data_IF_242056592626
#
_entry.id   IF_242056592626
#
_cell.length_a   1.000
_cell.length_b   1.000
_cell.length_c   1.000
_cell.angle_alpha   90.00
_cell.angle_beta   90.00
_cell.angle_gamma   90.00
#
_symmetry.space_group_name_H-M   'P 1'
#
loop_
_entity.id
_entity.type
_entity.pdbx_description
1 polymer ?
#
# COMPACT_ATOMS: atom_id res chain seq x y z
N UNK A 1 -4.76 0.53 -11.65
CA UNK A 1 -6.34 -0.32 -11.51
C UNK A 1 -7.63 0.35 -11.44
N UNK A 2 -7.61 1.70 -10.54
CA UNK A 2 -8.52 2.49 -10.62
C UNK A 2 -8.65 3.43 -12.29
N UNK A 3 -8.08 3.39 -12.95
CA UNK A 3 -8.40 3.99 -14.26
C UNK A 3 -8.24 3.14 -15.58
N UNK A 4 -9.64 3.39 -15.95
CA UNK A 4 -10.07 2.16 -16.99
C UNK A 4 -9.10 2.21 -18.25
N UNK A 5 -8.47 3.25 -18.73
CA UNK A 5 -7.52 3.11 -19.74
C UNK A 5 -6.46 2.53 -19.37
N UNK A 6 -5.57 2.67 -18.46
CA UNK A 6 -4.54 2.01 -17.90
C UNK A 6 -4.64 0.36 -17.34
N UNK A 7 -5.80 -0.23 -16.81
CA UNK A 7 -6.15 -1.33 -16.13
C UNK A 7 -6.68 -2.34 -17.22
N UNK A 8 -6.46 -2.18 -18.53
CA UNK A 8 -7.21 -2.92 -19.83
C UNK A 8 -9.18 -3.43 -19.37
N UNK A 9 -9.57 -2.44 -19.15
CA UNK A 9 -11.32 -1.98 -18.75
C UNK A 9 -11.89 -2.49 -17.70
N UNK A 10 -11.02 -2.62 -17.14
CA UNK A 10 -11.89 -2.60 -15.06
C UNK A 10 -12.73 -1.71 -15.09
N UNK A 11 -13.40 -1.83 -13.82
CA UNK A 11 -14.33 -0.86 -13.67
C UNK A 11 -13.92 0.62 -13.24
N UNK A 12 -14.21 1.50 -13.31
CA UNK A 12 -13.82 3.20 -12.98
C UNK A 12 -13.85 2.71 -11.64
N UNK A 13 -12.77 3.69 -10.38
CA UNK A 13 -12.21 3.04 -9.57
C UNK A 13 -12.71 1.67 -8.48
N UNK A 14 -12.28 0.97 -9.40
CA UNK A 14 -13.27 -0.52 -9.19
C UNK A 14 -14.18 -0.72 -8.38
N UNK A 15 -15.28 -0.07 -8.79
CA UNK A 15 -16.42 -0.18 -7.96
C UNK A 15 -18.13 -0.34 -9.12
N UNK A 16 -18.93 -1.33 -8.85
CA UNK A 16 -19.78 -1.95 -9.75
C UNK A 16 -21.06 -1.04 -10.34
N UNK A 17 -21.22 0.57 -9.70
CA UNK A 17 -21.89 0.74 -9.63
C UNK A 17 -20.78 2.73 -9.99
N UNK A 18 -19.86 2.97 -11.21
CA UNK A 18 -19.62 3.71 -11.11
C UNK A 18 -20.42 5.26 -11.67
N UNK A 19 -19.92 6.55 -10.79
CA UNK A 19 -20.64 7.37 -11.39
C UNK A 19 -22.05 7.91 -10.07
N UNK A 20 -22.16 6.43 -9.35
CA UNK A 20 -22.85 6.56 -8.35
C UNK A 20 -22.10 6.25 -7.04
N UNK A 21 -21.12 5.33 -6.90
CA UNK A 21 -20.43 4.88 -5.89
C UNK A 21 -19.09 5.92 -6.19
N UNK A 22 -18.44 6.60 -4.97
CA UNK A 22 -16.76 6.68 -5.24
C UNK A 22 -15.75 5.58 -5.56
N UNK A 23 -15.93 4.12 -5.07
CA UNK A 23 -15.11 3.31 -4.96
C UNK A 23 -13.98 3.57 -4.22
N UNK A 24 -13.10 2.94 -4.97
CA UNK A 24 -11.24 2.96 -4.81
C UNK A 24 -10.36 4.67 -4.68
N UNK A 25 -11.47 5.86 -5.08
CA UNK A 25 -11.01 6.93 -5.42
C UNK A 25 -10.08 7.90 -4.34
N UNK A 26 -10.64 7.65 -3.20
CA UNK A 26 -10.06 7.87 -2.09
C UNK A 26 -8.99 7.12 -1.39
N UNK A 27 -9.18 6.18 -1.67
CA UNK A 27 -8.05 4.77 -1.12
C UNK A 27 -6.56 5.68 -2.28
N UNK A 28 -6.53 5.82 -3.58
CA UNK A 28 -5.96 6.15 -4.57
C UNK A 28 -5.35 7.48 -4.17
N UNK A 29 -6.34 8.61 -3.63
CA UNK A 29 -5.87 9.57 -3.49
C UNK A 29 -5.03 9.81 -1.62
N UNK A 30 -5.05 8.70 -1.42
CA UNK A 30 -4.83 8.54 0.32
C UNK A 30 -2.88 8.01 0.03
N UNK A 31 -2.87 6.76 -1.19
CA UNK A 31 -1.81 6.08 -1.38
C UNK A 31 -0.57 7.50 -2.05
N UNK A 32 -1.65 8.14 -2.70
CA UNK A 32 -0.82 9.32 -3.74
C UNK A 32 0.10 10.79 -2.46
N UNK A 33 -0.80 10.76 -1.61
CA UNK A 33 -0.62 11.47 -0.53
C UNK A 33 0.47 11.08 0.21
N UNK A 34 0.49 9.87 0.56
CA UNK A 34 1.47 9.21 1.33
C UNK A 34 3.01 9.16 0.61
N UNK A 35 2.81 8.77 -0.60
CA UNK A 35 3.48 8.41 -1.78
C UNK A 35 4.46 10.17 -1.64
N UNK A 36 3.93 11.24 -1.92
CA UNK A 36 4.56 12.51 -2.03
C UNK A 36 5.06 12.81 -0.32
N UNK A 37 4.54 12.37 0.57
CA UNK A 37 4.98 12.60 2.16
C UNK A 37 6.66 11.66 1.80
N UNK A 38 6.63 10.16 1.72
CA UNK A 38 7.73 10.07 1.66
C UNK A 38 8.73 10.64 0.36
N UNK A 39 8.46 11.35 -0.82
CA UNK A 39 9.17 11.76 -1.58
C UNK A 39 9.71 12.95 -1.08
N UNK A 40 9.17 13.47 0.10
CA UNK A 40 9.79 14.93 0.87
C UNK A 40 10.93 14.31 1.79
N UNK A 41 10.20 12.70 2.66
CA UNK A 41 11.58 12.86 3.58
C UNK A 41 12.70 12.00 3.21
N UNK A 42 12.50 11.49 1.74
CA UNK A 42 13.77 11.31 1.04
C UNK A 42 14.74 12.04 0.81
N UNK A 43 15.24 13.58 1.21
CA UNK A 43 16.12 14.10 1.02
C UNK A 43 17.26 13.65 1.61
N UNK A 44 18.05 13.66 0.52
CA UNK A 44 19.50 12.93 1.41
C UNK A 44 20.08 13.96 2.65
N UNK A 45 20.23 13.32 3.70
CA UNK A 45 21.08 13.87 4.69
C UNK A 45 22.53 13.19 4.59
N UNK A 46 23.30 12.57 3.79
CA UNK A 46 24.19 12.77 3.39
C UNK A 46 25.05 13.82 3.55
N UNK A 47 24.47 14.87 2.99
CA UNK A 47 24.70 16.12 2.24
C UNK A 47 25.30 17.70 3.36
N UNK A 48 24.00 16.80 4.86
CA UNK A 48 24.08 17.60 5.45
C UNK A 48 25.35 17.66 7.00
N UNK A 49 25.74 18.08 7.37
CA UNK A 49 26.95 18.66 8.52
C UNK A 49 26.96 19.85 9.05
N UNK A 50 27.18 19.84 10.66
CA UNK A 50 27.65 21.33 11.06
C UNK A 50 28.24 20.84 12.08
N UNK A 51 30.01 21.88 12.22
CA UNK A 51 30.79 21.16 13.26
C UNK A 51 30.11 21.22 15.03
N UNK A 52 30.73 20.82 15.28
CA UNK A 52 29.73 20.49 16.80
C UNK A 52 30.89 20.41 17.94
N UNK A 53 30.96 20.44 19.20
CA UNK A 53 31.98 19.94 20.09
C UNK A 53 32.87 21.37 19.98
N UNK A 54 32.51 22.14 19.90
CA UNK A 54 33.39 23.56 19.66
C UNK A 54 34.13 23.19 18.63
N UNK A 55 34.45 22.96 17.62
CA UNK A 55 34.74 22.69 16.17
C UNK A 55 35.80 21.51 16.11
N UNK A 56 35.98 20.52 17.32
CA UNK A 56 36.38 18.96 17.95
C UNK A 56 36.25 18.20 16.29
N UNK A 57 35.28 18.20 16.26
CA UNK A 57 33.89 17.79 15.30
C UNK A 57 33.71 18.42 14.03
N UNK A 58 34.49 18.40 12.93
CA UNK A 58 34.44 19.49 11.67
C UNK A 58 33.50 19.30 10.69
N UNK A 59 32.97 17.08 10.91
CA UNK A 59 32.24 16.88 9.96
C UNK A 59 31.50 16.01 10.71
N UNK A 60 29.93 16.10 11.06
CA UNK A 60 28.85 15.00 11.41
C UNK A 60 28.33 14.61 10.90
N UNK A 61 28.24 13.00 10.95
CA UNK A 61 27.54 12.20 10.48
C UNK A 61 25.98 12.63 10.84
N UNK A 62 24.90 12.70 10.05
CA UNK A 62 23.24 13.25 10.12
C UNK A 62 22.37 11.60 10.10
N UNK A 63 23.20 10.37 9.75
CA UNK A 63 22.58 9.19 9.41
C UNK A 63 21.88 8.62 10.67
N UNK A 64 21.37 9.28 12.01
CA UNK A 64 20.63 8.80 12.76
C UNK A 64 19.18 9.05 12.53
N UNK A 65 19.08 10.82 12.43
CA UNK A 65 17.94 11.10 11.41
C UNK A 65 17.41 11.01 10.44
N UNK A 66 18.52 10.30 9.20
CA UNK A 66 18.13 9.40 8.06
C UNK A 66 17.40 8.24 8.65
N UNK A 67 18.06 7.50 9.81
CA UNK A 67 17.38 6.25 10.26
C UNK A 67 15.84 6.47 10.76
N UNK A 68 15.55 7.20 11.14
CA UNK A 68 14.29 7.82 12.35
C UNK A 68 13.26 8.13 10.86
N UNK A 69 13.92 9.32 9.72
CA UNK A 69 12.82 9.07 9.35
C UNK A 69 12.57 7.87 8.13
N UNK A 70 13.64 6.60 8.01
CA UNK A 70 13.05 5.44 7.44
C UNK A 70 12.21 5.21 7.90
N UNK A 71 11.76 4.93 9.34
CA UNK A 71 10.77 4.41 9.99
C UNK A 71 9.33 4.71 9.47
N UNK A 72 9.48 6.28 9.43
CA UNK A 72 8.24 7.06 8.99
C UNK A 72 7.52 6.47 7.70
N UNK A 73 8.69 6.39 7.03
CA UNK A 73 8.38 6.22 5.30
C UNK A 73 8.06 4.74 5.17
N UNK A 74 8.67 3.56 6.28
CA UNK A 74 7.93 2.52 6.21
C UNK A 74 6.80 2.08 6.48
N UNK A 75 6.25 2.96 7.06
CA UNK A 75 4.56 3.08 7.47
C UNK A 75 4.13 3.44 6.85
N UNK A 76 4.36 4.52 5.81
CA UNK A 76 4.09 5.39 4.83
C UNK A 76 3.43 3.99 3.78
N UNK A 77 4.53 3.14 3.71
CA UNK A 77 4.73 2.31 2.35
C UNK A 77 3.62 1.02 2.61
N UNK A 78 3.98 0.53 3.93
CA UNK A 78 3.16 -0.46 4.65
C UNK A 78 1.67 -0.19 4.20
N UNK A 79 1.31 0.87 4.56
CA UNK A 79 -0.06 1.77 3.66
C UNK A 79 -0.38 1.67 2.75
N UNK A 80 0.53 1.89 1.78
CA UNK A 80 0.86 2.22 0.10
C UNK A 80 0.26 0.70 -0.35
N UNK A 81 0.67 0.00 0.20
CA UNK A 81 0.67 -1.61 -0.05
C UNK A 81 -0.39 -2.13 0.31
N UNK A 82 -0.84 -2.38 1.49
CA UNK A 82 -2.33 -2.24 1.57
C UNK A 82 -3.44 -2.16 0.54
N UNK A 83 -3.24 -0.83 0.24
CA UNK A 83 -4.45 0.11 -0.77
C UNK A 83 -3.90 -0.88 -2.10
N UNK A 84 -2.69 -1.05 -2.58
CA UNK A 84 -2.60 -1.97 -4.07
C UNK A 84 -3.01 -3.17 -3.50
N UNK A 85 -2.90 -4.14 -2.58
CA UNK A 85 -3.46 -5.34 -2.68
C UNK A 85 -4.96 -5.32 -2.58
N UNK A 86 -5.72 -4.24 -1.73
CA UNK A 86 -7.37 -3.99 -1.71
C UNK A 86 -7.77 -4.09 -3.25
N UNK A 87 -7.16 -3.13 -3.52
CA UNK A 87 -7.45 -2.62 -5.37
C UNK A 87 -6.99 -4.14 -5.89
N UNK A 88 -6.44 -4.88 -5.85
CA UNK A 88 -5.42 -5.97 -6.68
C UNK A 88 -6.53 -6.97 -5.89
N UNK A 89 -7.09 -7.13 -5.07
CA UNK A 89 -8.32 -8.37 -4.80
C UNK A 89 -9.36 -8.16 -5.81
N UNK A 90 -9.83 -6.48 -5.57
CA UNK A 90 -10.97 -6.15 -6.56
C UNK A 90 -11.22 -6.26 -7.81
N UNK A 91 -9.74 -6.14 -8.09
CA UNK A 91 -9.69 -6.03 -9.64
C UNK A 91 -9.89 -7.35 -10.38
N UNK A 92 -9.15 -8.36 -9.38
CA UNK A 92 -9.49 -10.07 -9.93
C UNK A 92 -10.84 -10.27 -9.65
N UNK A 93 -11.84 -9.77 -8.68
CA UNK A 93 -12.64 -10.10 -8.74
C UNK A 93 -13.66 -9.57 -9.84
N UNK A 94 -13.07 -8.20 -10.11
CA UNK A 94 -13.65 -7.95 -11.22
C UNK A 94 -13.48 -8.62 -12.77
N UNK A 95 -12.75 -9.36 -13.02
CA UNK A 95 -12.65 -10.51 -13.89
C UNK A 95 -13.57 -11.41 -13.93
N UNK A 96 -14.08 -11.78 -12.87
CA UNK A 96 -15.09 -13.06 -12.81
C UNK A 96 -16.01 -13.42 -14.47
N UNK A 97 -15.86 -14.40 -15.03
CA UNK A 97 -15.94 -15.66 -14.26
C UNK A 97 -14.40 -16.25 -14.32
N UNK A 98 -12.88 -15.59 -14.93
CA UNK A 98 -11.46 -15.37 -14.39
C UNK A 98 -11.45 -15.64 -13.49
N UNK A 99 -10.23 -16.65 -13.10
CA UNK A 99 -9.81 -17.11 -12.17
C UNK A 99 -8.27 -16.66 -12.23
N UNK A 100 -7.61 -16.59 -11.33
CA UNK A 100 -5.84 -16.41 -11.00
C UNK A 100 -5.86 -17.58 -10.99
N UNK A 101 -4.49 -17.64 -10.29
CA UNK A 101 -3.53 -18.75 -10.07
C UNK A 101 -3.78 -19.41 -8.59
N UNK A 102 -4.09 -20.57 -8.44
CA UNK A 102 -3.59 -21.24 -7.54
C UNK A 102 -3.38 -20.53 -5.94
N UNK A 103 -2.24 -19.96 -6.08
CA UNK A 103 -1.19 -19.22 -5.31
C UNK A 103 -2.21 -18.10 -4.58
N UNK A 104 -2.43 -17.48 -5.87
CA UNK A 104 -3.14 -15.98 -5.78
C UNK A 104 -4.58 -16.26 -5.10
N UNK A 105 -5.32 -17.39 -5.04
CA UNK A 105 -6.92 -17.73 -4.60
C UNK A 105 -6.56 -18.15 -3.41
N UNK A 106 -5.77 -18.26 -2.72
CA UNK A 106 -5.36 -18.54 -0.91
C UNK A 106 -4.66 -17.13 -0.73
N UNK A 107 -4.20 -16.30 -1.20
CA UNK A 107 -4.07 -14.86 -0.75
C UNK A 107 -5.34 -14.20 -0.77
N UNK A 108 -6.44 -13.97 -1.96
CA UNK A 108 -7.23 -13.52 -2.32
C UNK A 108 -8.61 -13.93 -0.84
N UNK A 109 -8.52 -15.75 -0.44
CA UNK A 109 -9.08 -16.28 0.30
C UNK A 109 -9.32 -15.43 1.60
N UNK A 110 -7.42 -15.03 1.56
CA UNK A 110 -7.37 -14.75 3.08
C UNK A 110 -7.27 -13.41 3.30
N UNK A 111 -7.49 -12.50 2.48
CA UNK A 111 -7.84 -11.20 2.37
C UNK A 111 -9.34 -11.27 2.78
N UNK A 112 -10.18 -11.90 1.69
CA UNK A 112 -11.56 -12.08 2.10
C UNK A 112 -12.07 -12.37 3.43
N UNK A 113 -11.14 -12.91 3.82
CA UNK A 113 -11.97 -13.34 5.81
C UNK A 113 -11.59 -12.20 6.81
N UNK A 114 -11.27 -11.43 5.91
CA UNK A 114 -10.88 -10.11 7.23
C UNK A 114 -11.65 -8.92 6.54
N UNK A 115 -11.80 -8.46 5.19
CA UNK A 115 -11.68 -7.66 4.19
C UNK A 115 -12.73 -7.75 3.42
N UNK A 116 -14.17 -7.30 3.35
CA UNK A 116 -15.07 -7.63 2.24
C UNK A 116 -14.61 -7.58 1.12
N UNK A 117 -15.32 -7.50 -0.24
CA UNK A 117 -15.44 -6.64 -1.54
C UNK A 117 -15.92 -5.62 -1.06
N UNK A 118 -16.10 -4.51 -2.02
CA UNK A 118 -16.44 -2.95 -2.03
C UNK A 118 -17.64 -2.53 -3.20
N UNK A 119 -18.53 -3.44 -2.60
CA UNK A 119 -19.71 -3.35 -3.57
C UNK A 119 -20.56 -2.25 -3.69
N UNK A 120 -20.82 -1.59 -2.38
CA UNK A 120 -21.40 0.01 -2.02
C UNK A 120 -20.06 0.50 -0.89
N UNK A 121 -19.95 2.10 -1.24
CA UNK A 121 -19.22 3.17 -0.77
C UNK A 121 -19.44 2.48 1.18
N UNK A 122 -18.14 2.40 1.65
CA UNK A 122 -18.29 2.59 3.25
C UNK A 122 -16.95 3.44 3.41
N UNK A 123 -16.61 3.27 4.89
CA UNK A 123 -15.73 3.74 5.56
C UNK A 123 -14.30 2.90 5.59
N UNK A 124 -13.65 3.04 4.70
CA UNK A 124 -12.52 2.29 4.19
C UNK A 124 -11.26 2.28 5.28
N UNK A 125 -11.09 2.87 5.74
CA UNK A 125 -10.05 3.43 6.33
C UNK A 125 -9.54 1.83 7.90
N UNK A 126 -10.60 1.36 8.09
CA UNK A 126 -10.51 0.36 9.09
C UNK A 126 -10.29 -0.95 8.08
N UNK A 127 -10.48 -1.19 6.72
CA UNK A 127 -10.08 -2.13 6.14
C UNK A 127 -8.36 -1.64 5.66
N UNK A 128 -8.09 -0.94 5.19
CA UNK A 128 -6.51 -0.70 4.71
C UNK A 128 -5.96 -0.78 5.98
N UNK A 129 -6.41 -0.69 7.34
CA UNK A 129 -5.48 -0.53 8.60
C UNK A 129 -5.60 -2.18 8.68
N UNK A 130 -6.80 -2.89 8.76
CA UNK A 130 -6.51 -4.32 8.43
C UNK A 130 -5.48 -5.28 7.29
N UNK A 131 -5.50 -4.64 6.56
CA UNK A 131 -4.63 -5.25 5.21
C UNK A 131 -3.45 -4.67 5.36
N UNK A 132 -3.32 -3.61 6.07
CA UNK A 132 -1.33 -3.11 6.83
C UNK A 132 -1.40 -4.22 7.24
N UNK A 133 -2.24 -4.56 8.68
CA UNK A 133 -1.52 -5.63 9.66
C UNK A 133 -1.38 -7.00 8.70
N UNK A 134 -2.33 -7.51 7.39
CA UNK A 134 -1.72 -8.25 7.20
C UNK A 134 -0.47 -8.74 6.45
N UNK A 135 -0.05 -7.12 5.56
CA UNK A 135 0.91 -7.01 5.03
C UNK A 135 2.29 -6.90 6.05
N UNK A 136 2.02 -6.51 6.91
CA UNK A 136 3.30 -6.49 8.16
C UNK A 136 4.01 -7.53 8.65
N UNK A 137 2.33 -8.29 8.91
CA UNK A 137 2.52 -9.63 9.62
C UNK A 137 3.35 -10.77 8.82
N UNK A 138 3.31 -10.50 7.18
CA UNK A 138 3.50 -11.72 6.35
C UNK A 138 2.33 -12.54 6.36
N UNK A 139 1.34 -12.60 6.62
CA UNK A 139 0.14 -13.05 7.02
C UNK A 139 -0.41 -13.46 5.32
N UNK A 140 0.09 -12.86 4.34
CA UNK A 140 -0.56 -13.13 2.93
C UNK A 140 0.24 -13.90 2.32
N UNK A 141 1.80 -14.32 2.48
CA UNK A 141 3.33 -15.13 2.07
C UNK A 141 2.67 -16.18 2.55
N UNK A 142 2.41 -16.34 3.66
CA UNK A 142 2.11 -17.60 4.71
C UNK A 142 1.02 -18.13 4.74
N UNK A 143 -0.40 -17.51 3.41
CA UNK A 143 -1.51 -18.21 3.29
C UNK A 143 -1.23 -19.08 2.08
N UNK A 144 -0.18 -18.60 1.32
CA UNK A 144 0.05 -19.23 0.14
C UNK A 144 1.37 -21.00 0.43
N UNK A 145 1.52 -21.00 1.67
CA UNK A 145 2.35 -22.18 2.63
C UNK A 145 3.47 -22.28 1.20
N UNK A 146 3.88 -23.60 1.37
CA UNK A 146 4.69 -24.19 0.33
C UNK A 146 4.46 -24.37 -1.37
N UNK A 147 3.41 -23.90 -1.40
CA UNK A 147 2.76 -23.30 -3.11
C UNK A 147 3.70 -22.60 -3.86
N UNK A 148 4.91 -22.45 -3.53
CA UNK A 148 5.80 -21.94 -4.18
C UNK A 148 6.94 -22.63 -4.47
N UNK A 149 7.05 -23.83 -4.07
CA UNK A 149 8.31 -24.95 -4.50
C UNK A 149 7.56 -25.55 -6.01
#
# INVERSE_FOLDING_TARGET
MVDPSLSYDLPPFLTPKPGLNSGFMIAEVTAAALMSENKHLANPCVTDSTPTSANQEDHVSMSAHGAYRLMKMNQNLNIIQAIEVMCAAQGIESRAPLKTSKPLELVLKRIRSEVPSLQEDRYIAADIETIAKLVESKALIEAIGESLE
#
